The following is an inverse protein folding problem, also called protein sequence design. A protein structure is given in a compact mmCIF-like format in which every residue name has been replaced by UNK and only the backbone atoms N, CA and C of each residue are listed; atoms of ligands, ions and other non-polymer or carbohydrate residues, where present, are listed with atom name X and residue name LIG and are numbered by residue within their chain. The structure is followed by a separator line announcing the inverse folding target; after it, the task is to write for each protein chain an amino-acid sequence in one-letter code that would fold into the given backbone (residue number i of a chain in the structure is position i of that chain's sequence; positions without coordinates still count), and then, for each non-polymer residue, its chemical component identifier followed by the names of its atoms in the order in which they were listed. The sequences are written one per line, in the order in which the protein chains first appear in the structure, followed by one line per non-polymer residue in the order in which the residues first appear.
data_IF_677099588074
#
_entry.id   IF_677099588074
#
_cell.length_a   1.000
_cell.length_b   1.000
_cell.length_c   1.000
_cell.angle_alpha   90.00
_cell.angle_beta   90.00
_cell.angle_gamma   90.00
#
_symmetry.space_group_name_H-M   'P 1'
#
loop_
_entity.id
_entity.type
_entity.pdbx_description
1 polymer ?
#
# COMPACT_ATOMS: atom_id res chain seq x y z
N UNK A 1 6.19 -19.81 -14.48
CA UNK A 1 7.57 -19.55 -14.76
C UNK A 1 8.00 -19.81 -13.13
N UNK A 2 8.80 -20.43 -12.63
CA UNK A 2 9.43 -20.55 -11.16
C UNK A 2 9.29 -19.36 -10.68
N UNK A 3 9.25 -18.26 -10.77
CA UNK A 3 9.14 -16.82 -10.15
C UNK A 3 7.64 -16.79 -9.59
N UNK A 4 6.51 -16.94 -10.60
CA UNK A 4 5.52 -17.16 -10.48
C UNK A 4 4.64 -17.65 -9.14
N UNK A 5 5.68 -19.04 -9.21
CA UNK A 5 4.70 -20.25 -8.15
C UNK A 5 5.57 -19.54 -6.60
N UNK A 6 6.76 -18.52 -6.47
CA UNK A 6 7.16 -18.25 -5.57
C UNK A 6 6.17 -16.59 -5.09
N UNK A 7 6.02 -16.17 -6.19
CA UNK A 7 4.85 -14.93 -5.73
C UNK A 7 3.47 -15.37 -5.27
N UNK A 8 3.11 -16.50 -5.44
CA UNK A 8 1.79 -17.26 -5.53
C UNK A 8 1.85 -17.58 -4.09
N UNK A 9 3.09 -18.46 -4.19
CA UNK A 9 3.85 -19.10 -2.53
C UNK A 9 2.97 -17.91 -1.29
N UNK A 10 3.89 -16.94 -1.41
CA UNK A 10 4.03 -15.53 -0.73
C UNK A 10 2.45 -15.04 -0.76
N UNK A 11 2.11 -14.66 -1.64
CA UNK A 11 0.52 -14.11 -1.35
C UNK A 11 -0.66 -15.03 -0.59
N UNK A 12 -0.64 -16.10 -0.93
CA UNK A 12 -1.54 -16.89 -0.45
C UNK A 12 -0.96 -17.48 0.69
N UNK A 13 0.01 -17.02 0.92
CA UNK A 13 0.26 -17.00 2.70
C UNK A 13 -0.08 -16.25 3.32
N UNK A 14 0.15 -14.60 2.60
CA UNK A 14 -0.33 -13.60 3.78
C UNK A 14 -1.79 -13.30 3.75
N UNK A 15 -2.38 -14.28 2.80
CA UNK A 15 -3.86 -13.71 2.69
C UNK A 15 -4.59 -15.34 3.60
N UNK A 16 -3.60 -16.50 4.01
CA UNK A 16 -4.02 -17.17 5.06
C UNK A 16 -3.88 -16.77 6.23
N UNK A 17 -2.89 -15.90 6.74
CA UNK A 17 -2.68 -15.48 8.20
C UNK A 17 -3.70 -15.03 8.82
N UNK A 18 -4.00 -15.29 9.94
CA UNK A 18 -4.69 -14.56 10.91
C UNK A 18 -4.01 -13.98 12.49
N UNK A 19 -4.52 -12.61 12.45
CA UNK A 19 -3.78 -12.06 13.48
C UNK A 19 -4.23 -11.55 14.72
N UNK A 20 -4.12 -12.79 15.50
CA UNK A 20 -5.06 -12.53 17.12
C UNK A 20 -5.11 -11.07 17.26
N UNK A 21 -6.44 -10.70 18.05
CA UNK A 21 -6.30 -9.28 18.10
C UNK A 21 -7.57 -9.62 19.53
N UNK A 22 -7.14 -9.15 20.68
CA UNK A 22 -8.25 -9.60 21.99
C UNK A 22 -8.80 -10.82 21.97
N UNK A 23 -9.98 -10.69 21.67
CA UNK A 23 -10.50 -12.93 21.67
C UNK A 23 -11.15 -13.28 20.27
N UNK A 24 -10.34 -12.00 19.13
CA UNK A 24 -10.83 -11.93 17.73
C UNK A 24 -9.26 -12.28 16.83
N UNK A 25 -9.61 -12.98 15.73
CA UNK A 25 -8.89 -13.60 14.94
C UNK A 25 -8.93 -12.80 13.52
N UNK A 26 -8.13 -11.77 13.39
CA UNK A 26 -8.54 -10.76 12.28
C UNK A 26 -7.57 -11.08 10.77
N UNK A 27 -8.26 -10.87 9.95
CA UNK A 27 -7.62 -10.66 8.33
C UNK A 27 -6.42 -10.11 8.35
N UNK A 28 -5.54 -9.62 7.27
CA UNK A 28 -4.67 -8.78 7.08
C UNK A 28 -5.12 -7.19 6.76
N UNK A 29 -5.98 -7.18 6.39
CA UNK A 29 -6.93 -5.72 5.91
C UNK A 29 -7.14 -5.13 7.45
N UNK A 30 -7.97 -6.60 7.79
CA UNK A 30 -8.46 -5.63 9.71
C UNK A 30 -7.44 -5.24 10.43
N UNK A 31 -6.20 -5.76 10.68
CA UNK A 31 -5.45 -5.61 11.39
C UNK A 31 -4.93 -4.23 11.43
N UNK A 32 -4.45 -4.30 10.00
CA UNK A 32 -4.06 -2.89 9.33
C UNK A 32 -4.50 -1.79 9.30
N UNK A 33 -6.08 -2.24 9.30
CA UNK A 33 -6.58 -0.76 9.44
C UNK A 33 -6.82 -0.23 11.20
N UNK A 34 -6.69 -1.15 11.81
CA UNK A 34 -6.44 -1.05 13.26
C UNK A 34 -5.39 -0.21 13.66
N UNK A 35 -3.76 0.03 12.84
CA UNK A 35 -2.96 1.05 12.69
C UNK A 35 -3.03 2.05 12.41
N UNK A 36 -4.52 2.45 11.93
CA UNK A 36 -5.09 3.97 11.81
C UNK A 36 -6.28 4.53 13.12
N UNK A 37 -5.97 4.04 13.84
CA UNK A 37 -7.30 3.84 14.95
C UNK A 37 -6.62 5.17 15.66
N UNK A 38 -7.56 5.92 16.23
CA UNK A 38 -7.17 6.96 17.26
C UNK A 38 -6.23 6.63 18.41
N UNK A 39 -7.21 5.34 19.16
CA UNK A 39 -6.63 4.53 20.41
C UNK A 39 -5.48 4.63 19.96
N UNK A 40 -4.16 4.85 20.86
CA UNK A 40 -2.67 4.54 20.93
C UNK A 40 -3.11 2.78 21.51
N UNK A 41 -3.53 2.43 22.26
CA UNK A 41 -3.19 1.13 22.77
C UNK A 41 -4.16 0.21 21.60
N UNK A 42 -5.12 0.19 20.77
CA UNK A 42 -5.54 -0.46 19.62
C UNK A 42 -4.16 -0.57 18.79
N UNK A 43 -3.50 0.57 18.66
CA UNK A 43 -2.77 0.50 17.26
C UNK A 43 -1.54 -0.43 17.71
N UNK A 44 -1.01 -0.38 19.16
CA UNK A 44 0.19 -0.74 19.78
C UNK A 44 0.28 -2.25 19.85
N UNK A 45 -1.45 -2.81 19.81
CA UNK A 45 -1.48 -4.22 19.79
C UNK A 45 -1.48 -4.70 18.66
N UNK A 46 -2.17 -3.79 18.27
CA UNK A 46 -2.31 -4.38 16.45
C UNK A 46 -1.00 -4.52 15.89
N UNK A 47 0.07 -3.09 15.84
CA UNK A 47 1.31 -3.35 15.49
C UNK A 47 2.33 -4.87 16.50
N UNK A 48 2.24 -5.05 17.46
CA UNK A 48 2.53 -6.37 18.27
C UNK A 48 2.39 -7.61 17.60
N UNK A 49 0.82 -8.10 17.46
CA UNK A 49 -0.25 -8.64 16.20
C UNK A 49 0.56 -9.20 15.69
N UNK A 50 0.52 -7.91 14.46
CA UNK A 50 1.55 -8.28 13.60
C UNK A 50 3.11 -8.61 13.43
N UNK A 51 3.88 -7.74 14.18
CA UNK A 51 5.32 -8.55 14.29
C UNK A 51 5.44 -9.86 14.61
N UNK A 52 4.63 -10.34 15.43
CA UNK A 52 4.49 -12.05 16.02
C UNK A 52 4.15 -13.00 14.93
N UNK A 53 3.19 -12.38 14.40
CA UNK A 53 2.14 -13.77 13.31
C UNK A 53 3.96 -13.14 12.14
N UNK A 54 3.83 -12.34 11.45
CA UNK A 54 4.64 -12.32 10.65
C UNK A 54 6.25 -13.29 11.07
N UNK A 55 6.68 -12.56 11.99
CA UNK A 55 7.89 -13.28 12.88
C UNK A 55 8.03 -14.57 12.83
N UNK A 56 6.78 -15.33 13.14
CA UNK A 56 6.40 -16.49 13.08
C UNK A 56 6.84 -17.41 11.07
N UNK A 57 6.34 -16.64 10.30
CA UNK A 57 6.62 -17.12 9.13
C UNK A 57 8.16 -16.61 8.57
N UNK A 58 8.82 -15.79 9.52
CA UNK A 58 9.78 -15.12 8.79
C UNK A 58 10.81 -16.32 8.04
N UNK A 59 10.90 -17.71 8.15
CA UNK A 59 11.94 -18.60 7.88
C UNK A 59 11.19 -18.51 6.11
N UNK A 60 9.79 -19.12 6.03
CA UNK A 60 9.50 -18.85 4.42
C UNK A 60 9.90 -17.84 4.10
N UNK A 61 9.15 -16.40 4.86
CA UNK A 61 9.50 -15.28 3.93
C UNK A 61 10.73 -15.24 3.50
N UNK A 62 11.66 -15.37 4.29
CA UNK A 62 13.49 -15.74 4.02
C UNK A 62 13.89 -16.66 2.85
N UNK A 63 13.07 -17.39 2.54
CA UNK A 63 13.25 -18.89 1.53
C UNK A 63 12.73 -18.15 0.56
N UNK A 64 11.53 -17.79 0.42
CA UNK A 64 10.82 -17.02 -0.44
C UNK A 64 12.04 -15.81 -1.44
N UNK A 65 12.16 -14.77 -0.43
CA UNK A 65 12.75 -13.50 -0.90
C UNK A 65 13.89 -14.06 -1.71
N UNK A 66 15.18 -14.48 -0.81
CA UNK A 66 16.52 -15.52 -1.20
C UNK A 66 16.33 -15.84 -2.60
N UNK A 67 15.40 -16.62 -2.41
CA UNK A 67 15.22 -17.89 -3.88
C UNK A 67 14.83 -16.49 -5.19
N UNK A 68 13.88 -15.57 -4.73
CA UNK A 68 13.73 -14.28 -6.02
C UNK A 68 14.69 -13.73 -6.31
N UNK A 69 15.24 -13.63 -5.41
CA UNK A 69 16.98 -12.40 -5.52
C UNK A 69 17.63 -12.89 -5.70
N UNK A 70 18.16 -14.20 -5.81
CA UNK A 70 18.96 -14.89 -6.75
C UNK A 70 18.84 -15.56 -8.06
N UNK A 71 17.59 -15.94 -7.88
CA UNK A 71 16.70 -15.93 -9.29
C UNK A 71 17.43 -14.63 -10.47
N UNK A 72 16.63 -13.30 -10.04
CA UNK A 72 17.29 -11.78 -10.36
C UNK A 72 18.54 -11.96 -10.91
N UNK A 73 19.62 -12.41 -9.48
CA UNK A 73 20.48 -12.00 -9.65
C UNK A 73 21.90 -12.91 -11.03
N UNK A 74 21.06 -14.10 -11.22
CA UNK A 74 21.18 -15.10 -12.30
C UNK A 74 20.62 -14.06 -13.73
N UNK A 75 19.55 -13.82 -13.80
CA UNK A 75 19.48 -13.36 -15.10
C UNK A 75 19.88 -11.80 -14.97
N UNK A 76 20.15 -11.08 -14.17
CA UNK A 76 21.29 -9.87 -14.29
C UNK A 76 22.26 -10.18 -14.89
N UNK A 77 22.81 -11.42 -14.40
CA UNK A 77 23.97 -11.66 -14.84
C UNK A 77 24.22 -12.12 -16.11
N UNK A 78 23.09 -12.80 -16.44
CA UNK A 78 23.57 -13.12 -18.28
C UNK A 78 22.77 -11.99 -19.27
N UNK A 79 22.17 -11.40 -18.74
CA UNK A 79 21.81 -10.04 -19.77
C UNK A 79 23.05 -9.07 -19.50
N UNK A 80 23.96 -9.20 -18.67
CA UNK A 80 25.18 -8.73 -18.01
C UNK A 80 24.95 -6.92 -17.66
N UNK A 81 23.67 -6.55 -16.86
CA UNK A 81 23.56 -5.64 -16.14
C UNK A 81 24.43 -5.32 -15.17
N UNK A 82 25.13 -3.81 -14.99
CA UNK A 82 26.22 -3.64 -14.05
C UNK A 82 25.70 -3.41 -12.44
N UNK A 83 24.26 -3.24 -12.41
CA UNK A 83 23.49 -3.46 -11.40
C UNK A 83 21.82 -4.19 -11.21
N UNK A 84 21.66 -3.99 -9.75
CA UNK A 84 20.69 -4.81 -9.70
C UNK A 84 19.05 -3.85 -10.18
N UNK A 85 18.95 -2.39 -10.74
CA UNK A 85 18.13 -1.76 -10.60
C UNK A 85 17.84 -1.48 -12.25
N UNK A 86 19.31 -2.00 -12.64
CA UNK A 86 19.06 -1.42 -14.16
C UNK A 86 18.09 -1.78 -15.38
N UNK A 87 17.99 -3.19 -14.81
CA UNK A 87 16.69 -3.78 -15.48
C UNK A 87 15.35 -3.23 -15.41
N UNK A 88 15.39 -2.61 -13.74
CA UNK A 88 13.98 -1.51 -13.42
C UNK A 88 13.96 -0.46 -14.38
N UNK A 89 14.84 0.04 -14.58
CA UNK A 89 15.19 1.40 -15.07
C UNK A 89 14.68 1.58 -16.43
N UNK A 90 15.60 -0.09 -17.44
CA UNK A 90 14.99 -0.09 -19.01
C UNK A 90 13.35 -0.58 -19.06
N UNK A 91 13.10 -1.19 -17.85
CA UNK A 91 11.46 -1.15 -18.44
C UNK A 91 10.70 0.15 -18.03
N UNK A 92 11.33 1.02 -16.90
CA UNK A 92 10.54 2.08 -16.68
C UNK A 92 11.04 3.67 -17.95
N UNK A 93 11.88 3.11 -18.89
CA UNK A 93 12.94 3.77 -19.48
C UNK A 93 12.62 5.25 -18.99
N UNK A 94 14.19 4.67 -17.77
CA UNK A 94 14.22 6.02 -17.29
C UNK A 94 15.62 5.64 -17.62
N UNK A 95 16.26 6.95 -17.41
CA UNK A 95 17.80 6.65 -17.21
C UNK A 95 18.24 6.51 -16.12
N UNK A 96 19.54 6.12 -15.63
CA UNK A 96 19.99 5.97 -14.53
C UNK A 96 20.03 6.78 -13.42
N UNK A 97 20.85 8.00 -14.47
CA UNK A 97 20.91 9.33 -13.60
C UNK A 97 19.60 10.04 -13.15
N UNK A 98 18.74 9.62 -14.15
CA UNK A 98 17.45 10.26 -13.40
C UNK A 98 17.34 9.74 -11.70
N UNK A 99 17.83 8.79 -11.69
CA UNK A 99 16.65 7.57 -10.42
C UNK A 99 18.48 7.85 -9.74
N UNK A 100 19.58 7.80 -9.91
CA UNK A 100 20.57 8.54 -8.59
C UNK A 100 20.27 9.64 -7.97
N UNK A 101 19.93 10.69 -9.04
CA UNK A 101 19.34 12.08 -8.57
C UNK A 101 18.63 11.76 -7.76
N UNK A 102 17.51 11.36 -8.12
CA UNK A 102 16.04 11.49 -7.60
C UNK A 102 16.57 10.31 -5.86
N UNK A 103 16.80 9.71 -6.16
CA UNK A 103 17.47 8.92 -4.77
C UNK A 103 18.17 9.78 -3.56
N UNK A 104 18.88 10.00 -4.29
CA UNK A 104 19.86 11.49 -3.67
C UNK A 104 19.24 12.42 -3.34
N UNK A 105 18.50 13.01 -3.95
CA UNK A 105 17.71 14.41 -3.29
C UNK A 105 16.52 14.14 -2.03
N UNK A 106 15.69 12.89 -2.50
CA UNK A 106 15.33 12.82 -1.73
C UNK A 106 15.78 11.99 0.09
N UNK A 107 16.96 11.25 -0.03
CA UNK A 107 17.58 11.23 0.89
C UNK A 107 18.05 12.65 1.08
N UNK A 108 18.90 13.43 1.22
CA UNK A 108 19.16 14.76 1.77
C UNK A 108 18.04 15.52 2.30
N UNK A 109 16.76 15.47 1.55
CA UNK A 109 15.66 15.88 1.83
C UNK A 109 15.03 15.18 3.48
N UNK A 110 15.63 14.32 4.18
CA UNK A 110 14.49 13.71 5.20
C UNK A 110 14.85 14.45 5.96
N UNK A 111 16.01 14.77 6.68
CA UNK A 111 15.99 15.84 7.46
C UNK A 111 15.44 17.46 7.98
N UNK A 112 15.21 17.65 6.14
CA UNK A 112 14.17 18.77 6.48
C UNK A 112 12.33 18.62 6.16
N UNK A 113 12.30 17.71 6.15
CA UNK A 113 10.93 17.36 5.47
C UNK A 113 10.29 15.91 6.50
N UNK A 114 10.48 14.78 6.42
CA UNK A 114 10.06 13.35 7.03
C UNK A 114 10.36 13.58 8.61
N UNK A 115 11.51 14.00 8.90
CA UNK A 115 12.28 14.00 10.21
C UNK A 115 11.33 15.47 10.87
N UNK A 116 11.59 16.20 10.14
CA UNK A 116 10.76 17.70 10.81
C UNK A 116 8.67 17.01 10.81
N UNK A 117 8.65 16.54 10.27
CA UNK A 117 7.25 16.04 10.10
C UNK A 117 6.63 15.13 11.33
N UNK A 118 7.65 14.46 11.76
CA UNK A 118 7.65 13.41 12.41
C UNK A 118 7.74 14.17 13.68
N UNK A 119 8.29 15.10 14.23
CA UNK A 119 8.87 15.82 15.53
C UNK A 119 7.66 16.68 15.61
N UNK A 120 7.03 17.34 14.51
CA UNK A 120 5.96 18.05 14.63
C UNK A 120 4.44 17.40 15.35
N UNK A 121 4.50 16.22 14.37
CA UNK A 121 3.67 15.03 14.93
C UNK A 121 3.56 14.82 16.29
N UNK A 122 4.82 14.29 16.84
CA UNK A 122 5.17 13.87 17.88
C UNK A 122 4.78 15.31 19.03
N UNK A 123 4.80 16.39 18.68
CA UNK A 123 4.46 17.69 19.39
C UNK A 123 2.85 17.74 19.55
N UNK A 124 2.28 17.41 18.70
CA UNK A 124 0.57 17.84 18.61
C UNK A 124 -0.23 16.66 19.18
N UNK A 125 0.63 14.92 19.51
CA UNK A 125 0.39 13.85 20.20
C UNK A 125 0.60 14.17 21.42
N UNK A 126 1.72 15.38 22.14
CA UNK A 126 2.00 15.48 23.30
C UNK A 126 2.72 14.48 23.61
N UNK A 127 3.51 13.90 23.00
CA UNK A 127 4.91 12.91 23.08
C UNK A 127 6.32 13.24 22.90
N UNK A 128 6.84 12.93 23.24
CA UNK A 128 8.08 13.33 23.15
C UNK A 128 9.37 12.67 21.78
N UNK A 129 8.92 11.24 21.60
CA UNK A 129 8.95 10.79 20.37
C UNK A 129 7.46 9.61 20.25
N UNK A 130 7.13 9.46 18.92
CA UNK A 130 6.22 8.72 18.35
C UNK A 130 7.38 7.21 18.32
N UNK A 131 6.18 6.17 18.57
CA UNK A 131 6.35 5.04 18.09
C UNK A 131 6.16 4.69 17.15
N UNK A 132 6.72 3.50 16.28
CA UNK A 132 6.43 3.22 15.17
C UNK A 132 4.97 2.63 14.90
N UNK A 133 4.18 2.26 15.37
CA UNK A 133 2.78 2.22 15.70
C UNK A 133 1.98 3.40 15.43
N UNK A 134 2.88 4.84 15.79
CA UNK A 134 2.19 5.88 15.52
C UNK A 134 2.06 7.06 14.43
N UNK A 135 2.31 5.32 13.40
CA UNK A 135 3.34 6.61 11.86
C UNK A 135 1.71 6.58 11.26
N UNK A 136 0.69 6.07 11.08
CA UNK A 136 -0.71 6.37 10.52
C UNK A 136 -1.64 6.97 11.18
N UNK A 137 -1.08 6.98 12.42
CA UNK A 137 -2.53 7.28 13.60
C UNK A 137 -2.60 9.08 13.25
N UNK A 138 -4.20 9.08 13.21
CA UNK A 138 -4.83 10.12 12.65
C UNK A 138 -4.66 11.51 13.41
N UNK A 139 -4.37 12.10 12.95
CA UNK A 139 -3.69 13.50 14.12
C UNK A 139 -5.26 14.13 14.76
N UNK A 140 -4.57 14.68 16.07
CA UNK A 140 -5.70 15.26 16.90
C UNK A 140 -6.82 15.41 16.87
N UNK A 141 -6.52 17.06 15.38
CA UNK A 141 -7.65 17.73 14.90
C UNK A 141 -8.19 17.24 13.62
N UNK A 142 -7.75 16.16 13.58
CA UNK A 142 -8.85 15.35 11.94
C UNK A 142 -10.28 15.75 12.80
N UNK A 143 -11.41 15.62 11.50
CA UNK A 143 -12.51 15.30 11.48
C UNK A 143 -12.89 13.58 11.31
N UNK A 144 -13.50 13.62 12.17
CA UNK A 144 -14.10 12.16 12.59
C UNK A 144 -15.10 12.02 11.23
N UNK A 145 -15.20 12.62 10.28
CA UNK A 145 -16.54 12.32 9.59
C UNK A 145 -16.17 11.51 8.81
N UNK A 146 -17.17 10.44 8.57
CA UNK A 146 -17.40 8.97 7.41
C UNK A 146 -18.49 9.89 6.59
N UNK A 147 -18.33 9.15 5.53
CA UNK A 147 -19.32 9.38 4.30
C UNK A 147 -19.97 8.00 3.92
N UNK A 148 -21.09 7.93 4.03
CA UNK A 148 -21.77 7.10 3.10
C UNK A 148 -21.34 6.88 1.27
N UNK A 149 -21.18 5.35 1.23
CA UNK A 149 -20.82 5.07 -0.57
C UNK A 149 -22.07 6.26 -1.45
N UNK A 150 -23.11 6.10 -1.23
CA UNK A 150 -24.03 7.51 -1.92
C UNK A 150 -23.35 8.75 -1.97
N UNK A 151 -23.14 9.16 -0.74
CA UNK A 151 -22.49 10.43 -0.40
C UNK A 151 -21.29 10.75 -1.09
N UNK A 152 -20.19 9.68 -1.04
CA UNK A 152 -18.92 9.51 -1.66
C UNK A 152 -18.80 9.39 -3.30
N UNK A 153 -20.07 8.81 -3.87
CA UNK A 153 -20.25 8.86 -5.19
C UNK A 153 -20.57 10.31 -5.51
N UNK A 154 -21.62 11.29 -4.83
CA UNK A 154 -21.88 12.61 -5.10
C UNK A 154 -20.55 13.21 -5.35
N UNK A 155 -19.84 13.51 -4.13
CA UNK A 155 -18.84 14.29 -3.92
C UNK A 155 -17.56 13.90 -4.62
N UNK A 156 -16.76 12.24 -5.78
CA UNK A 156 -16.39 12.16 -6.91
C UNK A 156 -17.07 12.97 -7.86
N UNK A 157 -18.41 12.31 -8.23
CA UNK A 157 -19.29 12.81 -9.21
C UNK A 157 -18.94 14.37 -9.95
N UNK A 158 -19.55 15.29 -8.29
CA UNK A 158 -18.96 16.38 -8.69
C UNK A 158 -17.65 17.32 -8.74
N UNK A 159 -16.38 16.53 -8.15
CA UNK A 159 -15.37 16.54 -8.30
C UNK A 159 -15.00 16.91 -9.86
N UNK A 160 -15.16 15.82 -10.49
CA UNK A 160 -14.71 15.25 -11.78
C UNK A 160 -15.71 16.22 -12.59
N UNK A 161 -17.11 16.61 -12.71
CA UNK A 161 -17.32 17.13 -13.66
C UNK A 161 -17.46 18.70 -13.05
N UNK A 162 -17.07 19.49 -12.03
CA UNK A 162 -16.70 20.84 -11.92
C UNK A 162 -15.00 20.59 -12.52
N UNK A 163 -14.79 20.24 -12.81
CA UNK A 163 -13.30 20.20 -13.15
C UNK A 163 -13.48 19.90 -14.77
N UNK A 164 -14.10 18.87 -15.39
CA UNK A 164 -14.47 18.97 -16.92
C UNK A 164 -15.39 18.10 -17.18
N UNK A 165 -16.55 18.84 -17.80
CA UNK A 165 -17.86 17.69 -18.21
C UNK A 165 -17.79 16.35 -18.99
N UNK A 166 -16.90 16.32 -19.10
CA UNK A 166 -16.83 15.08 -20.23
C UNK A 166 -16.02 13.97 -19.30
N UNK A 167 -15.03 14.68 -18.63
CA UNK A 167 -14.38 13.52 -17.26
C UNK A 167 -15.36 13.25 -16.72
N UNK A 168 -16.60 13.95 -15.76
CA UNK A 168 -17.27 14.01 -15.39
C UNK A 168 -18.76 12.50 -15.84
N UNK A 169 -18.63 12.76 -16.99
CA UNK A 169 -19.39 11.66 -18.04
C UNK A 169 -18.80 10.09 -17.80
N UNK A 170 -17.36 10.17 -18.26
CA UNK A 170 -16.66 9.00 -17.82
C UNK A 170 -16.85 8.25 -16.76
N UNK A 171 -16.78 9.53 -15.43
CA UNK A 171 -16.49 8.65 -13.87
C UNK A 171 -18.36 8.60 -13.29
N UNK A 172 -19.28 9.03 -14.26
CA UNK A 172 -20.66 8.33 -14.27
C UNK A 172 -20.57 7.21 -14.48
N UNK A 173 -20.34 7.00 -15.51
CA UNK A 173 -20.34 5.09 -16.16
C UNK A 173 -19.51 4.24 -15.27
N UNK A 174 -18.43 4.45 -14.15
CA UNK A 174 -17.55 3.73 -13.41
C UNK A 174 -18.55 3.46 -12.31
N UNK A 175 -19.61 4.14 -11.89
CA UNK A 175 -20.61 4.17 -11.35
C UNK A 175 -21.42 3.54 -11.13
N UNK A 176 -22.59 4.27 -12.56
CA UNK A 176 -23.63 3.48 -12.99
C UNK A 176 -23.41 1.56 -13.51
N UNK A 177 -22.05 1.22 -14.22
CA UNK A 177 -22.09 0.21 -14.73
C UNK A 177 -21.03 -0.92 -13.91
N UNK A 178 -21.21 -0.01 -12.57
CA UNK A 178 -20.59 -0.86 -11.63
C UNK A 178 -19.25 -1.39 -11.99
N UNK A 179 -18.28 -0.30 -12.81
CA UNK A 179 -16.82 -1.08 -12.94
C UNK A 179 -15.99 -0.65 -11.40
N UNK A 180 -16.52 -0.07 -10.53
CA UNK A 180 -16.17 0.23 -9.21
C UNK A 180 -16.64 -1.72 -8.06
N UNK A 181 -15.37 -1.84 -7.66
CA UNK A 181 -15.76 -3.37 -6.71
C UNK A 181 -14.96 -2.53 -5.34
N UNK A 182 -15.74 -1.87 -4.87
CA UNK A 182 -15.62 -1.52 -3.20
C UNK A 182 -15.92 -2.33 -2.06
N UNK A 183 -16.90 -3.70 -2.06
CA UNK A 183 -17.00 -4.00 -0.94
C UNK A 183 -16.03 -4.79 -0.14
N UNK A 184 -15.91 -5.11 1.14
CA UNK A 184 -14.97 -5.38 1.63
C UNK A 184 -15.52 -7.18 2.34
N UNK A 185 -14.75 -8.12 1.31
CA UNK A 185 -15.53 -9.39 1.53
C UNK A 185 -14.51 -10.34 1.76
N UNK A 186 -14.24 -11.42 2.31
CA UNK A 186 -13.24 -12.18 2.90
C UNK A 186 -12.79 -12.70 1.54
N UNK A 187 -11.71 -12.61 1.84
CA UNK A 187 -10.26 -13.27 0.73
C UNK A 187 -9.91 -12.39 -0.04
N UNK A 188 -10.48 -10.98 -0.37
CA UNK A 188 -9.72 -9.84 -0.62
C UNK A 188 -8.84 -9.24 -0.16
N UNK A 189 -7.70 -9.22 -1.54
CA UNK A 189 -6.53 -8.65 -1.03
C UNK A 189 -6.92 -6.84 -0.67
N UNK A 190 -6.09 -6.39 0.34
CA UNK A 190 -5.84 -5.29 0.96
C UNK A 190 -5.10 -4.31 -0.15
N UNK A 191 -5.59 -3.37 -0.35
CA UNK A 191 -5.67 -2.10 -1.21
C UNK A 191 -6.29 -1.13 -2.53
N UNK A 192 -5.94 -0.48 -3.48
CA UNK A 192 -6.55 -0.23 -4.37
C UNK A 192 -5.72 -0.56 -5.82
N UNK A 193 -6.28 -0.55 -6.85
CA UNK A 193 -5.59 -0.91 -8.18
C UNK A 193 -6.71 -0.15 -9.38
N UNK A 194 -6.38 -0.15 -10.32
CA UNK A 194 -6.85 0.68 -11.90
C UNK A 194 -6.25 -0.86 -12.50
N UNK A 195 -6.71 -1.55 -13.13
CA UNK A 195 -6.50 -2.83 -14.41
C UNK A 195 -7.57 -2.30 -15.71
N UNK A 196 -6.62 -2.31 -16.83
CA UNK A 196 -6.95 -1.95 -17.94
C UNK A 196 -6.44 -3.32 -18.90
N UNK A 197 -7.54 -3.35 -19.44
CA UNK A 197 -7.14 -4.61 -20.58
C UNK A 197 -6.62 -4.61 -21.89
N UNK A 198 -7.15 -4.06 -22.36
CA UNK A 198 -7.44 -3.41 -24.07
C UNK A 198 -7.98 -2.28 -23.99
N UNK A 199 -7.22 -1.76 -25.42
CA UNK A 199 -7.95 0.15 -25.85
C UNK A 199 -9.59 -0.35 -25.49
N UNK A 200 -9.93 -1.27 -26.15
CA UNK A 200 -11.70 -1.34 -26.50
C UNK A 200 -12.54 -2.29 -25.21
N UNK A 201 -11.88 -2.17 -24.24
CA UNK A 201 -12.65 -2.44 -22.68
C UNK A 201 -12.52 -1.21 -21.94
N UNK A 202 -13.70 -1.22 -20.90
CA UNK A 202 -13.18 -0.42 -20.26
C UNK A 202 -12.37 -0.42 -18.75
N UNK A 203 -11.57 -0.06 -18.56
CA UNK A 203 -10.87 -0.34 -17.07
C UNK A 203 -11.82 -1.03 -15.86
N UNK A 204 -11.45 -1.81 -15.17
CA UNK A 204 -11.86 -1.56 -13.58
C UNK A 204 -11.07 -1.09 -12.27
N UNK A 205 -12.05 -0.88 -11.37
CA UNK A 205 -11.33 -0.65 -10.35
C UNK A 205 -12.00 -1.09 -8.98
N UNK A 206 -10.63 -1.51 -8.29
CA UNK A 206 -11.04 -2.28 -7.18
C UNK A 206 -10.33 -1.57 -5.55
N UNK A 207 -10.88 -1.39 -4.96
CA UNK A 207 -10.44 -0.19 -3.88
C UNK A 207 -11.22 -1.11 -2.22
#
# INVERSE_FOLDING_TARGET
TSNDAWIRLFDNTIASLRFPYRKKKLSSAEILNLLSERNASKRKDAAKSIGKVLGQNVKLFATITNTLAKDKSIDDKWRKYPNPVKAMNLSNDVEDKVIETLSKTVTSSYSKLSHRYYAMKAKWFGVKRLKYWDRNAPLPFESNKTFKWNEAKSIVQNAYSSFHPNIGKIVKKFFDESWIHAPVIKGKDPGAFSASTIPSVHPYILI
#
